data_IF_965698298090
#
_entry.id   IF_965698298090
#
_cell.length_a   1.000
_cell.length_b   1.000
_cell.length_c   1.000
_cell.angle_alpha   90.00
_cell.angle_beta   90.00
_cell.angle_gamma   90.00
#
_symmetry.space_group_name_H-M   'P 1'
#
loop_
_entity.id
_entity.type
_entity.pdbx_description
1 polymer ?
#
# COMPACT_ATOMS: atom_id res chain seq x y z
N UNK A 1 2.32 33.57 -2.04
CA UNK A 1 0.84 32.86 -1.29
C UNK A 1 0.49 31.62 -2.24
N UNK A 2 -0.15 31.81 -3.39
CA UNK A 2 -0.41 30.34 -3.87
C UNK A 2 0.33 29.28 -4.32
N UNK A 3 1.53 29.54 -4.92
CA UNK A 3 2.42 28.37 -5.17
C UNK A 3 2.85 28.12 -3.66
N UNK A 4 3.11 28.60 -2.74
CA UNK A 4 2.75 28.18 -1.03
C UNK A 4 2.11 27.47 -0.39
N UNK A 5 0.51 27.76 -1.23
CA UNK A 5 -0.11 26.98 -0.66
C UNK A 5 -0.75 25.80 -1.07
N UNK A 6 -0.20 25.54 -2.61
CA UNK A 6 -0.35 24.51 -3.50
C UNK A 6 0.91 23.25 -3.16
N UNK A 7 1.55 24.19 -2.72
CA UNK A 7 3.10 22.79 -2.14
C UNK A 7 2.58 22.64 -0.21
N UNK A 8 1.88 23.33 -0.39
CA UNK A 8 1.58 22.96 1.35
C UNK A 8 0.26 21.64 1.29
N UNK A 9 -0.36 22.15 0.12
CA UNK A 9 -1.47 20.82 -0.06
C UNK A 9 -1.06 20.14 -0.75
N UNK A 10 0.13 20.13 -1.90
CA UNK A 10 0.48 18.55 -2.42
C UNK A 10 1.32 17.75 -0.91
N UNK A 11 1.66 18.05 0.19
CA UNK A 11 2.20 17.66 1.24
C UNK A 11 1.52 16.94 2.21
N UNK A 12 0.15 17.90 2.06
CA UNK A 12 -0.91 17.23 3.19
C UNK A 12 -1.38 16.08 2.91
N UNK A 13 -1.74 16.41 1.30
CA UNK A 13 -2.33 15.37 0.32
C UNK A 13 -2.13 13.36 0.80
N UNK A 14 -1.27 13.30 1.58
CA UNK A 14 -1.17 11.95 0.79
C UNK A 14 -0.99 11.58 3.06
N UNK A 15 -1.14 12.69 3.63
CA UNK A 15 -1.23 12.23 5.12
C UNK A 15 -2.60 11.86 5.06
N UNK A 16 -3.85 13.23 4.53
CA UNK A 16 -5.09 12.99 4.70
C UNK A 16 -5.62 11.62 4.34
N UNK A 17 -5.07 11.71 2.99
CA UNK A 17 -5.62 10.17 2.51
C UNK A 17 -5.51 8.77 3.18
N UNK A 18 -3.90 8.90 3.36
CA UNK A 18 -3.74 7.51 4.65
C UNK A 18 -4.62 7.85 5.76
N UNK A 19 -4.90 9.15 6.22
CA UNK A 19 -5.72 9.26 7.72
C UNK A 19 -7.43 8.25 7.28
N UNK A 20 -7.37 8.65 6.04
CA UNK A 20 -8.94 8.35 5.17
C UNK A 20 -8.91 6.88 5.16
N UNK A 21 -8.58 6.05 4.86
CA UNK A 21 -7.89 4.92 4.93
C UNK A 21 -7.57 3.93 6.04
N UNK A 22 -6.83 4.34 6.76
CA UNK A 22 -6.86 3.85 8.12
C UNK A 22 -8.13 4.36 9.04
N UNK A 23 -9.16 4.75 9.11
CA UNK A 23 -10.64 5.47 9.17
C UNK A 23 -11.58 3.99 8.57
N UNK A 24 -11.14 3.83 7.26
CA UNK A 24 -12.32 3.01 6.85
C UNK A 24 -11.88 1.20 7.12
N UNK A 25 -10.14 0.62 7.35
CA UNK A 25 -10.22 -0.40 7.58
C UNK A 25 -10.28 -0.71 9.23
N UNK A 26 -10.21 0.74 10.23
CA UNK A 26 -11.11 0.62 11.43
C UNK A 26 -12.81 -0.08 11.67
N UNK A 27 -13.52 0.78 10.60
CA UNK A 27 -14.51 0.36 10.45
C UNK A 27 -15.02 -0.93 9.81
N UNK A 28 -14.20 -1.48 8.72
CA UNK A 28 -14.06 -2.56 8.62
C UNK A 28 -14.11 -4.10 9.56
N UNK A 29 -12.84 -3.52 10.38
CA UNK A 29 -12.99 -4.19 11.39
C UNK A 29 -13.60 -4.41 12.43
N UNK A 30 -14.68 -3.20 12.40
CA UNK A 30 -15.80 -3.78 13.82
C UNK A 30 -16.59 -4.45 12.78
N UNK A 31 -17.24 -3.69 11.83
CA UNK A 31 -18.22 -4.46 10.63
C UNK A 31 -17.99 -6.07 10.88
N UNK A 32 -17.00 -6.65 10.10
CA UNK A 32 -16.51 -7.79 10.12
C UNK A 32 -16.75 -8.84 11.52
N UNK A 33 -16.21 -7.69 12.28
CA UNK A 33 -16.07 -8.68 13.58
C UNK A 33 -17.73 -9.19 14.03
N UNK A 34 -18.83 -7.92 14.51
CA UNK A 34 -20.08 -8.12 14.35
C UNK A 34 -20.25 -9.38 13.12
N UNK A 35 -20.14 -9.23 11.89
CA UNK A 35 -20.89 -10.28 10.93
C UNK A 35 -20.28 -11.34 11.23
N UNK A 36 -18.68 -11.67 11.61
CA UNK A 36 -18.20 -13.34 12.41
C UNK A 36 -18.88 -13.43 13.32
N UNK A 37 -19.56 -12.76 14.02
CA UNK A 37 -20.13 -13.26 15.81
C UNK A 37 -21.32 -13.65 15.36
N UNK A 38 -22.06 -13.09 14.17
CA UNK A 38 -23.20 -13.32 13.95
C UNK A 38 -23.15 -15.01 12.94
N UNK A 39 -21.99 -15.20 12.75
CA UNK A 39 -22.09 -16.36 12.19
C UNK A 39 -21.78 -16.52 10.81
N UNK A 40 -21.30 -15.22 10.22
CA UNK A 40 -20.72 -15.67 9.01
C UNK A 40 -19.35 -15.75 8.57
N UNK A 41 -19.57 -16.89 7.34
CA UNK A 41 -17.86 -17.29 7.56
C UNK A 41 -16.64 -16.45 6.59
N UNK A 42 -15.80 -16.42 7.17
CA UNK A 42 -14.43 -15.55 6.57
C UNK A 42 -14.22 -15.23 5.47
N UNK A 43 -14.35 -16.95 5.16
CA UNK A 43 -13.69 -17.37 3.14
C UNK A 43 -14.90 -16.59 2.83
N UNK A 44 -16.08 -16.95 2.82
CA UNK A 44 -17.34 -16.24 2.05
C UNK A 44 -17.26 -14.56 2.40
N UNK A 45 -16.94 -13.78 3.67
CA UNK A 45 -17.05 -12.56 3.27
C UNK A 45 -15.82 -12.35 2.84
N UNK A 46 -14.67 -12.62 2.59
CA UNK A 46 -13.71 -12.18 1.65
C UNK A 46 -13.83 -11.90 0.34
N UNK A 47 -14.45 -13.37 -0.63
CA UNK A 47 -15.14 -13.19 -2.09
C UNK A 47 -15.64 -12.33 -1.95
N UNK A 48 -16.88 -11.59 -1.28
CA UNK A 48 -18.00 -10.82 -1.47
C UNK A 48 -16.89 -9.57 -1.07
N UNK A 49 -16.55 -9.32 -0.55
CA UNK A 49 -15.52 -8.24 -0.45
C UNK A 49 -15.36 -7.78 -1.35
N UNK A 50 -14.44 -8.83 -2.21
CA UNK A 50 -13.85 -8.51 -3.36
C UNK A 50 -13.97 -8.39 -4.79
N UNK A 51 -15.36 -9.45 -5.03
CA UNK A 51 -16.36 -9.38 -5.93
C UNK A 51 -17.00 -7.55 -6.01
N UNK A 52 -17.49 -7.30 -4.50
CA UNK A 52 -18.20 -6.05 -4.91
C UNK A 52 -17.12 -5.12 -5.27
N UNK A 53 -15.99 -5.30 -4.73
CA UNK A 53 -14.99 -4.30 -5.08
C UNK A 53 -14.58 -4.38 -6.84
N UNK A 54 -14.38 -5.46 -7.21
CA UNK A 54 -14.03 -5.28 -8.65
C UNK A 54 -15.54 -4.70 -9.38
N UNK A 55 -17.03 -5.28 -9.18
CA UNK A 55 -17.92 -4.63 -9.43
C UNK A 55 -17.88 -3.71 -9.87
N UNK A 56 -17.52 -2.57 -8.49
CA UNK A 56 -17.63 -1.52 -8.42
C UNK A 56 -16.78 -0.36 -9.10
N UNK A 57 -15.73 -0.92 -9.20
CA UNK A 57 -14.04 -0.40 -9.53
C UNK A 57 -14.07 -0.33 -11.09
N UNK A 58 -14.26 -1.35 -11.66
CA UNK A 58 -13.87 -2.03 -13.10
C UNK A 58 -14.55 -0.59 -14.15
N UNK A 59 -15.42 -0.08 -13.79
CA UNK A 59 -16.19 1.16 -14.52
C UNK A 59 -15.38 1.74 -14.31
N UNK A 60 -14.74 2.26 -13.59
CA UNK A 60 -13.71 3.27 -13.40
C UNK A 60 -12.26 3.14 -13.56
N UNK A 61 -11.90 1.81 -13.51
CA UNK A 61 -10.31 1.65 -14.41
C UNK A 61 -10.69 1.48 -15.69
N UNK A 62 -11.98 1.12 -16.53
CA UNK A 62 -12.13 1.10 -17.79
C UNK A 62 -11.75 2.45 -18.61
N UNK A 63 -12.40 3.65 -17.49
CA UNK A 63 -12.63 4.79 -18.02
C UNK A 63 -11.51 5.16 -18.06
N UNK A 64 -10.67 5.63 -16.84
CA UNK A 64 -9.95 6.02 -16.22
C UNK A 64 -8.56 5.92 -16.77
N UNK A 65 -8.00 4.61 -16.50
CA UNK A 65 -6.71 4.25 -17.41
C UNK A 65 -6.47 3.49 -18.61
N UNK A 66 -7.69 3.70 -19.28
CA UNK A 66 -7.42 3.44 -21.04
C UNK A 66 -6.67 3.73 -21.70
N UNK A 67 -5.87 4.78 -21.28
CA UNK A 67 -4.76 5.25 -21.69
C UNK A 67 -2.97 4.80 -21.41
N UNK A 68 -2.95 4.13 -19.84
CA UNK A 68 -1.81 4.06 -19.37
C UNK A 68 -1.73 2.59 -19.02
N UNK A 69 -3.20 2.00 -19.48
CA UNK A 69 -2.76 0.50 -18.97
C UNK A 69 -1.85 -0.37 -19.94
N UNK A 70 -0.83 -0.62 -19.69
CA UNK A 70 0.46 -1.78 -20.75
C UNK A 70 -0.54 -2.65 -20.55
N UNK A 71 -0.16 -3.71 -22.15
CA UNK A 71 -0.16 -4.83 -22.22
C UNK A 71 -0.11 -6.20 -20.70
N UNK A 72 -1.24 -7.20 -20.72
CA UNK A 72 -0.78 -8.17 -19.82
C UNK A 72 0.10 -9.31 -20.44
N UNK A 73 1.58 -8.83 -20.29
CA UNK A 73 2.41 -9.91 -20.15
C UNK A 73 2.06 -10.95 -18.95
N UNK A 74 2.79 -12.18 -19.29
CA UNK A 74 2.47 -13.62 -18.42
C UNK A 74 3.39 -13.06 -16.94
N UNK A 75 4.92 -12.62 -17.34
CA UNK A 75 5.37 -12.29 -15.74
C UNK A 75 4.06 -11.12 -15.17
N UNK A 76 3.47 -10.26 -15.35
CA UNK A 76 2.93 -9.01 -15.08
C UNK A 76 1.61 -9.72 -14.10
N UNK A 77 0.82 -10.71 -15.13
CA UNK A 77 -0.33 -11.88 -14.84
C UNK A 77 -0.07 -12.63 -13.60
N UNK A 78 0.94 -13.59 -13.60
CA UNK A 78 1.60 -14.12 -12.52
C UNK A 78 1.80 -12.87 -10.79
N UNK A 79 2.65 -11.53 -11.67
CA UNK A 79 2.41 -11.02 -9.81
C UNK A 79 1.39 -10.78 -9.69
N UNK A 80 0.31 -10.46 -10.49
CA UNK A 80 -0.89 -10.31 -9.63
C UNK A 80 -1.56 -11.46 -9.71
N UNK A 81 -1.61 -12.35 -9.97
CA UNK A 81 -2.10 -13.53 -9.44
C UNK A 81 -1.60 -13.98 -8.10
N UNK A 82 -0.70 -13.51 -7.56
CA UNK A 82 0.33 -13.70 -6.41
C UNK A 82 -0.48 -12.15 -5.69
N UNK A 83 -0.55 -11.42 -6.14
CA UNK A 83 -1.05 -10.12 -5.30
C UNK A 83 -2.26 -10.76 -4.53
N UNK A 84 -3.02 -11.32 -5.55
CA UNK A 84 -4.58 -11.83 -5.37
C UNK A 84 -4.51 -13.08 -4.33
N UNK A 85 -3.31 -13.64 -4.23
CA UNK A 85 -2.95 -14.69 -3.53
C UNK A 85 -2.83 -14.39 -2.06
N UNK A 86 -1.59 -13.08 -2.04
CA UNK A 86 -1.14 -13.07 -0.44
C UNK A 86 -2.06 -11.95 0.51
N UNK A 87 -3.07 -11.30 -0.21
CA UNK A 87 -3.28 -9.60 0.43
C UNK A 87 -4.87 -10.67 0.40
N UNK A 88 -5.39 -10.54 -0.77
CA UNK A 88 -7.21 -11.18 -0.20
C UNK A 88 -7.11 -12.57 0.15
N UNK A 89 -6.49 -13.19 -0.16
CA UNK A 89 -6.74 -14.93 -0.23
C UNK A 89 -6.00 -15.06 1.59
N UNK A 90 -4.67 -15.00 1.92
CA UNK A 90 -3.99 -15.61 3.14
C UNK A 90 -4.06 -14.46 3.65
N UNK A 91 -3.94 -13.33 3.84
CA UNK A 91 -3.74 -12.29 4.66
C UNK A 91 -5.52 -12.31 5.34
N UNK A 92 -6.39 -11.71 4.68
CA UNK A 92 -7.76 -11.54 5.25
C UNK A 92 -8.32 -12.61 5.46
N UNK A 93 -7.88 -14.18 5.32
CA UNK A 93 -8.61 -14.81 5.78
C UNK A 93 -7.93 -15.49 7.22
N UNK A 94 -6.44 -15.15 7.41
CA UNK A 94 -5.92 -15.25 8.55
C UNK A 94 -6.21 -14.41 9.41
N UNK A 95 -6.16 -12.96 8.99
CA UNK A 95 -6.98 -11.59 9.91
C UNK A 95 -8.30 -12.02 10.41
N UNK A 96 -9.21 -12.50 9.86
CA UNK A 96 -10.58 -12.71 10.00
C UNK A 96 -10.73 -13.87 10.81
N UNK A 97 -9.96 -14.92 10.65
CA UNK A 97 -10.29 -15.98 11.27
C UNK A 97 -9.28 -16.21 12.97
N UNK A 98 -8.08 -15.28 12.67
CA UNK A 98 -7.34 -14.78 14.35
C UNK A 98 -8.51 -13.05 15.54
N UNK A 99 -8.93 -12.90 14.19
CA UNK A 99 -9.84 -11.53 14.90
C UNK A 99 -11.19 -12.69 15.47
N UNK A 100 -11.35 -13.90 14.86
CA UNK A 100 -12.62 -14.39 15.39
C UNK A 100 -12.29 -15.39 16.75
N UNK A 101 -11.35 -15.73 16.88
CA UNK A 101 -10.49 -16.20 17.98
C UNK A 101 -10.26 -15.27 19.02
N UNK A 102 -10.33 -13.85 18.72
CA UNK A 102 -10.04 -12.63 19.72
C UNK A 102 -10.88 -11.64 19.61
N UNK A 103 -9.96 -10.38 19.30
CA UNK A 103 -11.18 -9.40 19.28
C UNK A 103 -10.89 -8.41 18.53
N UNK A 104 -11.59 -7.13 18.05
CA UNK A 104 -11.26 -6.16 16.67
C UNK A 104 -9.79 -5.55 17.39
N UNK A 105 -10.13 -4.98 18.17
CA UNK A 105 -8.93 -4.52 19.00
C UNK A 105 -7.93 -5.19 19.09
N UNK A 106 -7.43 -6.61 19.52
CA UNK A 106 -6.72 -7.28 19.95
C UNK A 106 -5.66 -7.58 18.16
N UNK A 107 -6.94 -7.90 17.46
CA UNK A 107 -6.26 -7.77 15.66
C UNK A 107 -5.86 -6.91 14.93
N UNK A 108 -6.40 -5.54 15.11
CA UNK A 108 -5.70 -4.44 14.82
C UNK A 108 -4.16 -3.60 15.55
N UNK A 109 -4.32 -4.51 17.06
CA UNK A 109 -3.00 -4.32 17.50
C UNK A 109 -1.74 -5.06 17.06
N UNK A 110 -2.04 -6.13 16.54
CA UNK A 110 -1.16 -7.09 15.74
C UNK A 110 -0.34 -6.41 14.92
N UNK A 111 -1.56 -5.86 14.01
CA UNK A 111 -0.93 -5.42 12.77
C UNK A 111 0.05 -4.54 13.17
N UNK A 112 0.30 -3.35 13.80
CA UNK A 112 1.27 -2.64 14.57
C UNK A 112 2.46 -3.57 14.17
N UNK A 113 3.01 -4.79 14.14
CA UNK A 113 3.69 -5.57 13.76
C UNK A 113 4.58 -5.15 12.29
N UNK A 114 3.59 -4.61 11.34
CA UNK A 114 2.99 -4.71 9.78
C UNK A 114 4.40 -3.88 9.15
N UNK A 115 4.72 -2.28 10.15
CA UNK A 115 5.81 -1.52 9.75
C UNK A 115 7.12 -2.25 9.31
N UNK A 116 7.64 -3.16 10.85
CA UNK A 116 8.46 -3.73 10.95
C UNK A 116 8.91 -4.27 9.88
N UNK A 117 7.80 -5.13 9.53
CA UNK A 117 8.18 -6.68 8.77
C UNK A 117 8.66 -6.01 7.39
N UNK A 118 7.43 -5.24 7.02
CA UNK A 118 7.84 -4.28 5.60
C UNK A 118 8.63 -3.38 5.52
N UNK A 119 9.34 -3.04 6.40
CA UNK A 119 10.82 -2.61 6.72
C UNK A 119 12.10 -3.72 6.08
N UNK A 120 11.81 -4.39 7.09
CA UNK A 120 13.03 -5.68 6.78
C UNK A 120 13.03 -5.99 4.87
N UNK A 121 11.74 -6.41 4.91
CA UNK A 121 11.44 -6.91 3.23
C UNK A 121 11.66 -5.68 2.69
N UNK A 122 11.42 -4.35 2.21
CA UNK A 122 11.76 -3.27 1.80
C UNK A 122 13.58 -3.09 1.57
N UNK A 123 14.27 -3.23 2.68
CA UNK A 123 15.68 -3.21 2.78
C UNK A 123 16.57 -4.57 1.70
N UNK A 124 15.48 -5.78 2.04
CA UNK A 124 15.77 -7.09 1.12
C UNK A 124 16.02 -7.06 -0.24
N UNK A 125 14.59 -6.25 -0.40
CA UNK A 125 14.22 -6.07 -2.20
C UNK A 125 15.51 -4.94 -2.54
N UNK A 126 16.10 -4.06 -1.83
CA UNK A 126 16.53 -2.82 -2.17
C UNK A 126 15.29 -1.50 -2.56
N UNK A 127 14.52 -1.91 -2.14
CA UNK A 127 13.18 -0.64 -2.49
C UNK A 127 13.35 0.25 -1.27
N UNK A 128 14.11 0.17 -0.23
CA UNK A 128 14.47 1.26 0.65
C UNK A 128 16.41 1.08 1.21
N UNK A 129 16.74 2.13 0.73
CA UNK A 129 18.24 2.22 0.92
C UNK A 129 18.70 3.28 2.40
N UNK A 130 18.71 2.12 3.24
CA UNK A 130 19.18 2.81 4.75
C UNK A 130 20.53 3.04 4.81
N UNK A 131 20.85 4.74 5.11
CA UNK A 131 21.63 5.33 5.60
C UNK A 131 21.56 6.06 6.95
N UNK A 132 22.27 4.66 8.09
CA UNK A 132 21.89 4.66 9.66
C UNK A 132 22.67 5.85 10.19
N UNK A 133 23.64 6.39 9.18
CA UNK A 133 24.59 7.86 10.54
C UNK A 133 23.78 8.93 10.75
N UNK A 134 22.63 9.05 9.93
CA UNK A 134 21.74 10.81 10.45
C UNK A 134 20.85 10.12 11.22
N UNK A 135 21.02 11.35 12.77
CA UNK A 135 19.80 11.55 13.34
C UNK A 135 18.61 11.50 13.50
N UNK A 136 18.10 11.43 11.68
CA UNK A 136 16.77 11.32 11.53
C UNK A 136 16.43 10.13 11.29
N UNK A 137 17.63 8.94 10.48
CA UNK A 137 17.19 7.83 10.38
C UNK A 137 17.23 7.17 11.87
N UNK A 138 18.01 7.77 12.84
CA UNK A 138 17.81 7.05 14.29
C UNK A 138 16.31 7.28 14.81
N UNK A 139 15.79 8.50 14.69
CA UNK A 139 14.49 8.68 15.20
C UNK A 139 13.91 8.37 14.23
N UNK A 140 13.66 7.43 12.80
CA UNK A 140 12.93 6.60 12.65
C UNK A 140 13.09 5.22 13.05
N UNK A 141 14.04 4.56 13.22
CA UNK A 141 14.39 3.83 13.62
C UNK A 141 13.88 3.41 15.18
N UNK A 142 14.23 4.49 16.34
CA UNK A 142 13.72 4.76 17.42
C UNK A 142 12.09 4.81 17.98
N UNK A 143 11.56 5.63 16.69
CA UNK A 143 9.81 5.99 16.90
C UNK A 143 9.11 4.67 16.28
N UNK A 144 10.16 3.39 15.40
CA UNK A 144 9.30 2.59 14.69
C UNK A 144 9.43 1.66 16.17
N UNK A 145 10.55 1.25 16.79
CA UNK A 145 10.53 0.57 18.06
C UNK A 145 9.71 1.15 19.62
N UNK A 146 9.79 2.88 19.24
CA UNK A 146 8.55 2.66 20.14
C UNK A 146 7.12 2.27 20.05
N UNK A 147 6.93 1.90 18.44
CA UNK A 147 5.49 1.64 18.20
C UNK A 147 5.32 0.15 18.50
N UNK A 148 6.32 -0.46 18.24
CA UNK A 148 6.50 -1.78 18.63
C UNK A 148 5.98 -2.27 19.89
N UNK A 149 7.06 -1.88 20.85
CA UNK A 149 6.73 -1.22 22.30
C UNK A 149 5.53 -0.64 22.98
N UNK A 150 5.35 0.40 22.11
CA UNK A 150 3.72 0.76 22.79
C UNK A 150 2.98 -0.46 22.26
N UNK A 151 2.92 -1.57 20.85
CA UNK A 151 2.12 -2.51 20.51
C UNK A 151 2.01 -3.52 21.90
N UNK A 152 3.24 -4.17 22.18
CA UNK A 152 3.48 -5.25 23.06
C UNK A 152 2.59 -4.09 24.51
N UNK A 153 2.80 -3.55 24.58
CA UNK A 153 2.27 -2.96 25.84
C UNK A 153 1.12 -2.93 26.02
N UNK A 154 0.33 -2.40 24.89
CA UNK A 154 -1.55 -2.88 24.56
C UNK A 154 -1.96 -4.01 24.74
N UNK A 155 -1.01 -5.40 24.44
CA UNK A 155 -1.44 -6.41 24.72
C UNK A 155 -0.92 -7.13 25.61
N UNK A 156 -0.05 -6.88 26.31
CA UNK A 156 0.68 -7.98 27.37
C UNK A 156 0.40 -6.84 28.63
N UNK A 157 0.22 -5.61 28.96
CA UNK A 157 0.14 -5.39 30.07
C UNK A 157 -1.60 -5.18 30.25
N UNK A 158 -2.25 -5.96 31.26
CA UNK A 158 -3.51 -6.05 31.89
C UNK A 158 -3.22 -4.64 32.98
N UNK A 159 -3.87 -3.84 32.86
CA UNK A 159 -3.96 -2.81 34.40
C UNK A 159 -5.80 -2.70 34.50
N UNK A 160 -5.85 -1.47 35.39
CA UNK A 160 -7.29 -2.12 35.80
C UNK A 160 -8.37 -1.56 34.89
N UNK A 161 -9.60 -2.38 34.66
CA UNK A 161 -10.45 -2.08 33.85
C UNK A 161 -11.07 -0.40 34.23
N UNK A 162 -10.99 0.21 32.85
CA UNK A 162 -11.31 1.86 32.65
C UNK A 162 -12.80 1.48 32.85
N UNK A 163 -13.61 1.94 33.88
CA UNK A 163 -15.43 1.89 33.49
C UNK A 163 -15.73 3.33 32.87
N UNK A 164 -16.20 2.93 31.67
CA UNK A 164 -16.40 4.04 30.89
C UNK A 164 -17.80 4.62 30.84
N UNK A 165 -18.11 5.70 30.61
CA UNK A 165 -19.87 5.88 31.04
C UNK A 165 -20.99 4.94 30.56
N UNK A 166 -20.42 4.80 29.09
CA UNK A 166 -21.26 4.14 28.38
C UNK A 166 -21.29 2.17 28.64
N UNK A 167 -20.20 2.54 29.34
CA UNK A 167 -20.16 0.47 29.80
C UNK A 167 -20.38 0.67 31.14
N UNK A 168 -20.68 1.74 31.87
CA UNK A 168 -21.33 1.67 33.29
C UNK A 168 -22.86 0.76 33.10
N UNK A 169 -22.50 -0.24 34.03
CA UNK A 169 -24.23 -0.66 33.97
C UNK A 169 -24.42 -2.41 33.15
N UNK A 170 -23.53 -2.76 31.94
CA UNK A 170 -23.50 -3.52 31.42
C UNK A 170 -22.44 -4.92 31.88
N UNK A 171 -21.77 -4.52 32.92
CA UNK A 171 -20.62 -5.42 33.49
C UNK A 171 -21.81 -6.04 34.72
N UNK A 172 -23.21 -6.01 34.42
CA UNK A 172 -23.62 -7.45 35.28
C UNK A 172 -24.31 -8.53 34.38
N UNK A 173 -24.10 -8.62 33.11
CA UNK A 173 -24.12 -10.21 32.57
C UNK A 173 -22.67 -10.58 32.45
N UNK A 174 -21.91 -11.08 33.62
CA UNK A 174 -21.03 -12.72 33.28
C UNK A 174 -21.99 -13.12 32.34
N UNK A 175 -21.28 -13.31 31.11
CA UNK A 175 -21.27 -14.45 30.30
C UNK A 175 -20.80 -15.37 31.20
N UNK A 176 -21.36 -16.22 31.33
CA UNK A 176 -20.99 -17.85 31.79
C UNK A 176 -19.48 -18.18 31.11
N UNK A 177 -18.66 -18.13 31.92
CA UNK A 177 -17.30 -18.62 31.35
C UNK A 177 -17.20 -19.96 30.46
N UNK A 178 -17.85 -19.86 29.07
CA UNK A 178 -16.96 -20.81 28.65
C UNK A 178 -15.40 -20.53 28.88
N UNK A 179 -14.99 -21.83 29.74
CA UNK A 179 -13.78 -22.30 29.63
C UNK A 179 -12.84 -21.54 28.72
N UNK A 180 -12.38 -20.00 28.87
CA UNK A 180 -10.98 -19.68 28.23
C UNK A 180 -10.08 -21.07 28.02
N UNK A 181 -10.05 -21.62 26.98
CA UNK A 181 -9.13 -22.44 26.54
C UNK A 181 -7.99 -21.70 26.27
N UNK A 182 -6.87 -21.32 26.62
CA UNK A 182 -5.47 -20.45 26.76
C UNK A 182 -5.47 -20.49 25.35
N UNK A 183 -5.27 -21.32 24.66
CA UNK A 183 -4.60 -21.54 23.10
C UNK A 183 -5.48 -21.05 21.94
N UNK A 184 -6.98 -20.36 22.13
CA UNK A 184 -7.77 -19.68 21.62
C UNK A 184 -7.00 -18.58 21.27
N UNK A 185 -6.28 -17.45 21.81
CA UNK A 185 -6.23 -16.33 21.72
C UNK A 185 -4.58 -16.71 20.84
N UNK A 186 -3.90 -17.74 21.70
CA UNK A 186 -2.69 -17.57 21.21
C UNK A 186 -2.86 -18.13 20.16
N UNK A 187 -3.64 -19.25 19.55
CA UNK A 187 -3.79 -18.58 17.87
C UNK A 187 -4.47 -18.19 17.17
N UNK A 188 -5.37 -17.26 17.50
CA UNK A 188 -5.54 -15.99 16.90
C UNK A 188 -4.45 -15.31 16.60
N UNK A 189 -3.01 -14.77 17.42
CA UNK A 189 -2.21 -14.40 17.18
C UNK A 189 -1.61 -14.45 16.19
N UNK A 190 -1.23 -15.98 16.13
CA UNK A 190 -0.04 -16.98 15.53
C UNK A 190 -0.83 -16.77 13.52
N UNK A 191 -2.23 -16.79 14.20
CA UNK A 191 -2.89 -16.26 12.57
C UNK A 191 -2.75 -15.15 11.91
N UNK A 192 -2.96 -14.12 12.77
CA UNK A 192 -2.96 -12.56 12.72
C UNK A 192 -0.88 -12.01 11.92
N UNK A 193 -0.30 -12.81 13.29
CA UNK A 193 1.17 -12.75 12.85
C UNK A 193 1.46 -13.15 11.18
N UNK A 194 0.84 -14.50 11.06
CA UNK A 194 1.11 -15.58 9.72
C UNK A 194 0.54 -14.52 8.09
N UNK A 195 -0.60 -13.79 9.02
CA UNK A 195 -1.27 -12.42 8.10
C UNK A 195 -0.61 -11.14 7.67
N UNK A 196 -0.16 -10.61 8.26
CA UNK A 196 0.91 -9.84 8.51
C UNK A 196 1.96 -10.03 7.60
N UNK A 197 2.71 -10.90 7.34
CA UNK A 197 3.78 -11.39 6.44
C UNK A 197 3.16 -11.31 5.27
N UNK A 198 1.97 -12.27 5.08
CA UNK A 198 1.61 -12.33 3.86
C UNK A 198 1.22 -10.82 3.03
N UNK A 199 0.88 -9.71 4.06
CA UNK A 199 0.17 -8.44 3.57
C UNK A 199 1.78 -7.66 3.52
N UNK A 200 2.70 -7.53 4.09
CA UNK A 200 4.10 -6.99 4.23
C UNK A 200 4.77 -7.56 2.43
N UNK A 201 4.33 -8.94 2.46
CA UNK A 201 5.13 -9.22 0.95
C UNK A 201 4.46 -8.44 -0.01
N UNK A 202 2.75 -8.63 0.22
CA UNK A 202 2.14 -8.30 -0.90
C UNK A 202 2.32 -5.89 -0.92
N UNK A 203 2.40 -5.84 -0.27
CA UNK A 203 3.15 -4.47 -0.51
C UNK A 203 4.04 -3.96 -0.99
N UNK A 204 5.44 -5.02 -1.06
CA UNK A 204 6.63 -5.24 -1.63
C UNK A 204 6.68 -5.53 -3.06
N UNK A 205 5.45 -6.91 -3.08
CA UNK A 205 5.07 -7.19 -4.40
C UNK A 205 4.26 -6.05 -5.59
N UNK A 206 3.42 -5.30 -4.52
CA UNK A 206 2.62 -4.40 -5.47
C UNK A 206 3.49 -3.03 -5.86
N UNK A 207 4.50 -2.84 -4.58
CA UNK A 207 5.26 -1.59 -5.15
C UNK A 207 6.10 -2.15 -6.55
N UNK A 208 6.92 -3.28 -6.47
CA UNK A 208 7.46 -4.00 -7.59
C UNK A 208 6.41 -3.49 -9.10
N UNK A 209 5.55 -4.50 -8.89
CA UNK A 209 4.32 -4.71 -9.96
C UNK A 209 3.94 -3.37 -10.62
N UNK A 210 3.93 -2.19 -9.94
CA UNK A 210 3.52 -1.02 -10.29
C UNK A 210 4.54 -0.07 -10.95
N UNK A 211 5.52 -0.71 -10.99
CA UNK A 211 6.81 -0.13 -11.90
C UNK A 211 6.70 -0.69 -13.58
N UNK A 212 5.80 -2.12 -13.11
CA UNK A 212 5.96 -2.70 -14.83
C UNK A 212 4.65 -2.67 -15.39
N UNK A 213 3.32 -2.03 -14.62
CA UNK A 213 1.95 -1.96 -14.57
C UNK A 213 1.49 -0.52 -13.97
N UNK A 214 1.89 0.39 -14.25
CA UNK A 214 1.38 1.80 -14.42
C UNK A 214 0.22 2.35 -14.33
N UNK A 215 -0.81 1.20 -13.73
CA UNK A 215 -1.89 1.68 -14.05
C UNK A 215 -2.58 1.39 -13.02
N UNK A 216 -3.34 1.88 -11.44
CA UNK A 216 -3.18 1.86 -9.86
C UNK A 216 -5.00 1.39 -9.95
N UNK A 217 -5.49 2.21 -11.39
CA UNK A 217 -7.34 1.43 -10.35
C UNK A 217 -7.23 -0.05 -11.29
N UNK A 218 -6.76 -0.07 -12.49
CA UNK A 218 -6.80 -1.41 -13.11
C UNK A 218 -6.08 -2.47 -12.31
N UNK A 219 -5.18 -2.10 -11.55
CA UNK A 219 -4.12 -3.12 -10.70
C UNK A 219 -5.39 -3.49 -9.63
N UNK A 220 -5.46 -2.23 -9.05
CA UNK A 220 -6.88 -2.62 -7.63
C UNK A 220 -8.11 -3.67 -8.54
N UNK A 221 -8.43 -3.35 -9.64
CA UNK A 221 -9.56 -4.50 -10.19
C UNK A 221 -8.82 -5.77 -10.63
N UNK A 222 -7.88 -5.86 -11.15
CA UNK A 222 -7.51 -7.12 -11.34
C UNK A 222 -6.97 -8.13 -10.00
N UNK A 223 -6.68 -7.14 -8.93
CA UNK A 223 -6.22 -7.84 -7.78
C UNK A 223 -7.31 -8.24 -6.85
N UNK A 224 -8.25 -7.63 -7.15
CA UNK A 224 -9.71 -8.01 -6.80
C UNK A 224 -10.53 -8.94 -7.32
N UNK A 225 -10.10 -9.15 -8.51
CA UNK A 225 -10.95 -10.39 -9.28
C UNK A 225 -9.95 -11.35 -8.87
N UNK A 226 -8.66 -11.81 -8.76
CA UNK A 226 -7.73 -12.70 -8.86
C UNK A 226 -8.37 -12.79 -7.19
N UNK A 227 -8.21 -12.18 -6.24
CA UNK A 227 -8.86 -12.28 -5.16
C UNK A 227 -10.36 -13.20 -4.89
N UNK A 228 -11.30 -12.90 -5.57
CA UNK A 228 -12.10 -12.79 -5.88
C UNK A 228 -12.16 -14.63 -6.09
N UNK A 229 -11.25 -14.97 -7.22
CA UNK A 229 -11.56 -16.30 -8.45
C UNK A 229 -10.76 -17.30 -7.19
N UNK A 230 -9.57 -16.86 -6.62
CA UNK A 230 -8.88 -17.78 -5.60
C UNK A 230 -9.41 -18.42 -4.25
N UNK A 231 -10.28 -16.62 -3.67
CA UNK A 231 -11.15 -16.69 -2.81
C UNK A 231 -12.10 -17.69 -2.25
N UNK A 232 -12.56 -18.05 -3.96
CA UNK A 232 -13.95 -18.64 -4.15
C UNK A 232 -13.30 -20.38 -3.65
N UNK A 233 -12.34 -20.47 -4.62
CA UNK A 233 -11.72 -22.03 -4.66
C UNK A 233 -11.55 -22.60 -3.19
N UNK A 234 -11.25 -20.81 -2.52
CA UNK A 234 -10.28 -21.59 -1.20
C UNK A 234 -11.81 -21.67 -0.26
N UNK A 235 -12.46 -21.33 -0.46
CA UNK A 235 -14.12 -21.13 0.24
C UNK A 235 -14.92 -22.41 -0.26
N UNK A 236 -15.04 -22.60 -1.30
CA UNK A 236 -15.47 -23.87 -1.54
C UNK A 236 -14.83 -25.13 -1.17
N UNK A 237 -13.51 -25.03 -0.82
CA UNK A 237 -12.73 -26.26 -0.61
C UNK A 237 -12.91 -26.23 1.13
N UNK A 238 -12.95 -25.02 1.71
CA UNK A 238 -13.33 -24.95 3.19
C UNK A 238 -14.17 -25.09 3.94
N UNK A 239 -15.27 -24.39 3.05
CA UNK A 239 -17.02 -24.76 3.65
C UNK A 239 -17.60 -25.89 2.44
N UNK A 240 -17.02 -27.06 2.77
CA UNK A 240 -17.13 -28.48 1.63
C UNK A 240 -18.53 -28.74 2.18
N UNK A 241 -19.52 -28.72 1.62
CA UNK A 241 -20.61 -28.91 2.06
C UNK A 241 -21.71 -28.76 2.85
N UNK A 242 -21.61 -27.41 3.26
CA UNK A 242 -22.25 -26.42 3.55
C UNK A 242 -22.65 -25.57 2.94
N UNK A 243 -23.49 -25.35 1.69
CA UNK A 243 -24.43 -24.51 0.91
C UNK A 243 -24.84 -23.18 1.48
N UNK A 244 -25.06 -23.23 2.71
CA UNK A 244 -25.95 -22.15 3.24
C UNK A 244 -25.20 -21.14 3.50
N UNK A 245 -23.66 -21.40 3.65
CA UNK A 245 -22.79 -20.32 4.13
C UNK A 245 -22.98 -19.31 2.92
N UNK A 246 -23.23 -18.93 1.74
CA UNK A 246 -23.15 -18.33 0.50
C UNK A 246 -24.15 -17.84 1.06
N UNK A 247 -26.09 -18.39 1.51
CA UNK A 247 -26.79 -17.44 1.96
C UNK A 247 -26.59 -16.30 2.55
N UNK A 248 -26.28 -15.03 2.06
CA UNK A 248 -26.64 -13.31 2.19
C UNK A 248 -27.31 -13.11 2.35
N UNK A 249 -28.37 -12.64 3.50
CA UNK A 249 -29.54 -11.66 3.63
C UNK A 249 -29.05 -9.96 4.03
N UNK A 250 -30.21 -9.47 3.85
CA UNK A 250 -30.15 -8.16 4.32
C UNK A 250 -29.70 -7.18 5.58
N UNK A 251 -28.45 -8.18 6.12
CA UNK A 251 -28.42 -7.67 7.47
C UNK A 251 -26.58 -7.01 7.21
N UNK A 252 -26.59 -7.12 8.62
CA UNK A 252 -24.86 -6.89 8.56
C UNK A 252 -24.25 -7.19 8.43
N UNK A 253 -24.50 -8.99 7.72
CA UNK A 253 -23.23 -9.50 6.81
C UNK A 253 -23.16 -9.13 5.61
N UNK A 254 -24.27 -8.58 4.78
CA UNK A 254 -24.29 -7.62 3.65
C UNK A 254 -23.86 -6.30 3.55
N UNK A 255 -24.00 -5.71 4.77
CA UNK A 255 -23.36 -4.65 5.03
C UNK A 255 -21.92 -4.57 5.15
N UNK A 256 -21.12 -5.44 5.83
CA UNK A 256 -20.01 -6.00 6.19
C UNK A 256 -19.23 -5.99 4.85
N UNK A 257 -19.30 -7.12 4.07
CA UNK A 257 -19.29 -7.38 2.27
C UNK A 257 -19.53 -6.27 1.40
N UNK A 258 -20.35 -5.53 1.64
CA UNK A 258 -20.43 -4.16 0.64
C UNK A 258 -19.01 -3.34 1.29
N UNK A 259 -19.70 -2.88 2.38
CA UNK A 259 -18.93 -1.77 3.02
C UNK A 259 -17.44 -1.82 2.77
N UNK A 260 -16.61 -3.49 3.73
CA UNK A 260 -15.42 -3.72 3.21
C UNK A 260 -14.79 -3.76 1.34
N UNK A 261 -16.06 -4.18 0.80
CA UNK A 261 -15.60 -4.13 -0.52
C UNK A 261 -15.53 -3.05 -1.06
N UNK A 262 -16.24 -1.89 -1.40
CA UNK A 262 -15.85 -0.37 -1.72
C UNK A 262 -15.10 0.11 -1.26
N UNK A 263 -15.14 0.28 -0.10
CA UNK A 263 -14.10 1.24 1.13
C UNK A 263 -12.77 1.05 1.49
N UNK A 264 -12.42 -0.77 1.57
CA UNK A 264 -11.36 -1.11 2.46
C UNK A 264 -10.63 -2.38 1.07
N UNK A 265 -11.50 -2.52 0.19
CA UNK A 265 -10.89 -3.15 -1.29
C UNK A 265 -10.87 -2.34 -2.44
N UNK A 266 -11.71 -1.54 -2.56
CA UNK A 266 -11.78 -0.70 -4.05
C UNK A 266 -11.23 0.32 -3.78
N UNK A 267 -11.13 1.62 -3.15
CA UNK A 267 -10.87 2.69 -2.40
C UNK A 267 -9.54 2.86 -2.07
N UNK A 268 -9.46 1.51 -1.02
CA UNK A 268 -8.54 1.61 -0.24
C UNK A 268 -6.53 0.85 -0.97
N UNK A 269 -7.26 0.09 -2.05
CA UNK A 269 -5.86 -0.76 -2.69
C UNK A 269 -5.45 0.59 -3.89
N UNK A 270 -6.76 1.42 -4.25
CA UNK A 270 -6.59 2.44 -5.49
C UNK A 270 -5.69 3.51 -4.41
N UNK A 271 -5.82 4.28 -3.61
CA UNK A 271 -5.40 5.13 -2.83
C UNK A 271 -4.13 4.58 -2.11
N UNK A 272 -4.05 3.51 -1.65
CA UNK A 272 -2.81 2.62 -0.93
C UNK A 272 -1.76 2.80 -2.53
N UNK A 273 -2.36 2.29 -3.75
CA UNK A 273 -1.03 2.14 -4.66
C UNK A 273 -0.99 3.49 -5.29
N UNK A 274 -1.58 4.53 -5.04
CA UNK A 274 -1.52 5.68 -5.32
C UNK A 274 0.06 6.38 -4.38
N UNK A 275 0.05 6.40 -3.16
CA UNK A 275 1.09 6.65 -2.15
C UNK A 275 1.68 5.96 -2.06
N UNK A 276 1.73 4.78 -2.41
CA UNK A 276 3.19 4.02 -2.72
C UNK A 276 3.63 3.77 -4.02
N UNK A 277 3.28 4.65 -4.96
CA UNK A 277 4.28 5.82 -6.27
C UNK A 277 5.02 6.72 -5.31
N UNK A 278 4.31 7.42 -4.68
CA UNK A 278 4.54 8.94 -4.22
C UNK A 278 5.60 8.64 -3.28
N UNK A 279 5.31 7.98 -2.07
CA UNK A 279 5.94 8.00 -0.72
C UNK A 279 6.96 6.43 -0.45
N UNK A 280 6.67 5.92 -1.09
CA UNK A 280 6.98 4.06 -0.99
C UNK A 280 6.13 3.16 -0.24
N UNK A 281 6.53 1.96 0.20
CA UNK A 281 6.10 0.96 0.70
C UNK A 281 5.77 1.24 1.87
N UNK A 282 6.97 1.46 2.92
CA UNK A 282 7.37 1.74 4.34
C UNK A 282 5.73 2.95 4.92
N UNK A 283 5.69 4.07 3.60
CA UNK A 283 5.19 5.07 4.45
C UNK A 283 3.71 4.35 4.64
N UNK A 284 3.12 4.02 3.81
CA UNK A 284 1.45 3.37 4.03
C UNK A 284 1.80 2.68 4.90
N UNK A 285 2.63 1.49 5.76
CA UNK A 285 2.04 0.79 6.96
C UNK A 285 2.83 1.59 8.09
N UNK A 286 3.46 2.53 7.90
CA UNK A 286 3.45 3.36 9.01
C UNK A 286 2.79 4.04 10.01
N UNK A 287 1.89 4.34 9.30
CA UNK A 287 -0.07 4.94 10.33
C UNK A 287 -1.01 3.79 10.51
N UNK A 288 -0.80 2.50 10.22
CA UNK A 288 -1.28 0.95 10.82
C UNK A 288 -1.68 1.35 12.58
N UNK A 289 -0.96 2.08 13.19
CA UNK A 289 -1.27 2.62 14.78
C UNK A 289 -2.43 3.16 14.60
N UNK A 290 -2.85 4.18 13.38
CA UNK A 290 -3.66 4.96 13.76
C UNK A 290 -5.06 4.52 13.64
N UNK A 291 -5.11 3.19 12.44
CA UNK A 291 -6.46 2.56 12.57
C UNK A 291 -6.37 1.62 13.92
N UNK A 292 -5.27 1.58 14.17
CA UNK A 292 -5.73 0.38 16.09
C UNK A 292 -6.53 1.38 17.00
N UNK A 293 -5.95 2.92 17.19
CA UNK A 293 -6.68 3.82 18.08
C UNK A 293 -8.07 4.07 17.58
N UNK A 294 -8.27 3.86 16.25
CA UNK A 294 -9.56 4.17 15.72
C UNK A 294 -10.53 3.10 16.60
N UNK A 295 -10.22 1.84 16.32
CA UNK A 295 -10.72 0.35 16.51
C UNK A 295 -11.10 -0.32 18.04
N UNK A 296 -9.74 0.78 18.74
CA UNK A 296 -9.94 0.67 19.80
C UNK A 296 -11.24 1.38 20.40
N UNK A 297 -11.45 2.75 20.01
CA UNK A 297 -12.48 3.10 20.35
C UNK A 297 -14.25 2.45 19.87
N UNK A 298 -13.42 2.65 19.24
CA UNK A 298 -15.13 2.47 18.13
C UNK A 298 -15.41 0.57 18.67
N UNK A 299 -14.80 -0.39 18.97
CA UNK A 299 -14.78 -1.80 19.22
C UNK A 299 -15.26 -1.22 20.84
N UNK A 300 -15.14 -0.48 21.82
CA UNK A 300 -15.15 -0.36 22.92
C UNK A 300 -17.14 0.42 23.09
N UNK A 301 -17.01 1.17 21.69
CA UNK A 301 -18.50 1.61 21.81
C UNK A 301 -19.59 0.39 21.42
N UNK A 302 -19.11 -0.18 20.13
CA UNK A 302 -20.45 -1.03 19.24
C UNK A 302 -20.29 -2.55 19.98
N UNK A 303 -18.67 -2.99 20.21
CA UNK A 303 -18.47 -4.08 20.78
C UNK A 303 -18.49 -4.64 21.89
N UNK A 304 -18.70 -3.20 22.70
CA UNK A 304 -18.40 -3.42 24.70
C UNK A 304 -17.25 -3.90 25.18
N UNK A 305 -16.20 -4.28 24.28
CA UNK A 305 -14.76 -4.40 24.06
C UNK A 305 -14.53 -3.90 25.70
N UNK A 306 -13.97 -4.33 26.72
CA UNK A 306 -13.06 -3.52 27.90
C UNK A 306 -12.43 -2.67 27.62
N UNK A 307 -12.18 -1.95 28.01
CA UNK A 307 -10.76 -1.03 28.22
C UNK A 307 -10.07 -1.04 28.98
N UNK A 308 -8.69 -1.61 28.96
CA UNK A 308 -8.02 -1.55 30.21
C UNK A 308 -6.76 -0.54 30.07
N UNK A 309 -5.93 -0.06 31.40
CA UNK A 309 -5.26 0.70 30.97
C UNK A 309 -4.12 0.98 30.34
N UNK A 310 -3.71 -0.39 30.52
CA UNK A 310 -2.42 -0.74 29.47
C UNK A 310 -2.54 -1.00 28.15
N UNK A 311 -4.33 -0.75 27.82
CA UNK A 311 -4.57 0.27 26.20
C UNK A 311 -4.50 1.27 26.39
N UNK A 312 -4.79 2.02 26.89
CA UNK A 312 -4.26 3.52 26.77
C UNK A 312 -3.02 3.99 26.89
N UNK A 313 -2.51 3.51 27.90
CA UNK A 313 -0.56 3.49 27.40
C UNK A 313 -0.11 3.49 26.86
N UNK A 314 -0.25 2.38 25.86
CA UNK A 314 -0.06 1.65 25.00
C UNK A 314 -0.33 2.43 23.79
N UNK A 315 -1.59 2.73 23.20
CA UNK A 315 -1.99 3.94 22.35
C UNK A 315 -0.99 5.09 22.56
N UNK A 316 -0.96 5.59 23.83
CA UNK A 316 -0.17 7.08 24.05
C UNK A 316 1.20 7.00 23.45
N UNK A 317 2.30 5.71 23.65
CA UNK A 317 3.23 5.26 23.22
C UNK A 317 3.12 5.06 21.97
N UNK A 318 2.61 4.87 21.16
CA UNK A 318 2.36 4.35 19.77
C UNK A 318 2.48 5.78 19.16
N UNK A 319 1.18 6.77 19.26
CA UNK A 319 1.04 8.20 19.31
C UNK A 319 2.41 8.91 18.86
N UNK A 320 3.08 8.66 20.33
CA UNK A 320 4.71 9.16 20.23
C UNK A 320 5.37 8.65 19.81
N UNK A 321 5.46 7.61 19.34
CA UNK A 321 6.67 6.31 18.31
C UNK A 321 6.01 7.19 16.90
N UNK A 322 4.50 6.87 16.08
CA UNK A 322 4.70 7.82 15.24
C UNK A 322 4.80 9.30 15.09
N UNK A 323 4.62 9.93 16.06
CA UNK A 323 5.03 11.38 15.81
C UNK A 323 6.67 11.49 15.49
N UNK A 324 7.46 10.90 16.05
CA UNK A 324 9.04 10.53 16.03
C UNK A 324 9.43 10.05 14.57
N UNK A 325 8.72 9.12 14.17
CA UNK A 325 8.65 8.74 12.54
C UNK A 325 8.24 9.69 11.57
N UNK A 326 7.28 10.37 11.79
CA UNK A 326 6.43 11.51 10.71
C UNK A 326 7.16 12.33 10.99
N UNK A 327 8.02 12.88 12.06
CA UNK A 327 9.16 13.98 12.20
C UNK A 327 10.32 13.81 11.47
N UNK A 328 10.69 12.44 11.58
CA UNK A 328 11.45 12.02 10.91
C UNK A 328 11.98 12.28 9.43
N UNK A 329 10.45 11.95 8.60
CA UNK A 329 9.79 12.28 7.43
C UNK A 329 10.12 13.37 7.02
N UNK A 330 9.44 14.24 7.53
CA UNK A 330 8.44 15.76 7.45
C UNK A 330 9.53 16.46 6.54
N UNK A 331 11.33 16.56 6.92
CA UNK A 331 12.02 17.51 6.32
C UNK A 331 13.18 16.95 5.18
N UNK A 332 12.77 15.60 5.16
CA UNK A 332 13.05 15.08 3.84
C UNK A 332 12.76 15.95 2.31
N UNK A 333 11.48 16.32 2.46
CA UNK A 333 10.77 16.93 1.60
C UNK A 333 11.17 19.04 1.51
N UNK A 334 11.80 19.40 2.69
CA UNK A 334 12.87 20.60 3.11
C UNK A 334 13.32 21.14 2.72
N UNK A 335 14.06 20.41 2.02
CA UNK A 335 15.78 19.86 0.88
C UNK A 335 15.79 20.62 -0.40
N UNK A 336 15.53 21.79 -0.44
CA UNK A 336 15.57 22.61 -2.07
C UNK A 336 16.49 22.45 -2.58
N UNK A 337 17.83 21.92 -1.82
CA UNK A 337 19.01 21.44 -2.38
C UNK A 337 19.42 20.11 -3.21
N UNK A 338 18.46 19.10 -3.25
CA UNK A 338 18.72 18.41 -3.81
C UNK A 338 18.16 18.28 -5.58
N UNK A 339 17.18 19.36 -5.67
CA UNK A 339 16.47 19.50 -7.43
C UNK A 339 17.77 20.35 -8.13
N UNK A 340 18.09 21.37 -6.63
CA UNK A 340 18.90 21.98 -7.75
C UNK A 340 20.64 21.52 -7.91
N UNK A 341 20.53 20.70 -6.73
CA UNK A 341 22.21 19.64 -7.41
C UNK A 341 22.28 18.71 -7.89
N UNK A 342 20.91 17.99 -8.40
CA UNK A 342 21.27 17.44 -9.17
C UNK A 342 20.37 17.89 -10.74
N UNK A 343 19.97 19.06 -10.72
CA UNK A 343 20.10 20.16 -12.06
C UNK A 343 21.49 20.82 -12.84
N UNK A 344 22.13 21.01 -11.65
CA UNK A 344 22.87 21.64 -11.57
C UNK A 344 24.64 20.58 -11.83
N UNK A 345 23.92 19.10 -11.63
CA UNK A 345 24.65 18.28 -11.31
C UNK A 345 24.68 17.59 -13.30
N UNK A 346 23.59 17.20 -13.46
CA UNK A 346 23.10 17.41 -15.25
C UNK A 346 23.70 18.85 -15.51
N UNK A 347 23.30 19.53 -15.97
CA UNK A 347 23.84 20.19 -16.59
C UNK A 347 25.21 20.88 -16.97
N UNK A 348 26.34 20.45 -15.63
CA UNK A 348 27.86 20.50 -15.71
C UNK A 348 28.00 19.18 -16.60
N UNK A 349 27.35 18.14 -16.81
CA UNK A 349 27.74 16.98 -17.24
C UNK A 349 27.62 17.39 -18.89
N UNK A 350 26.36 18.19 -19.30
CA UNK A 350 25.98 18.28 -20.51
C UNK A 350 26.71 19.37 -20.93
N UNK A 351 27.29 20.05 -20.48
CA UNK A 351 28.26 21.30 -21.06
C UNK A 351 29.54 20.81 -20.83
N UNK A 352 29.94 19.32 -20.07
CA UNK A 352 31.40 19.32 -20.06
C UNK A 352 31.74 18.41 -21.31
N UNK A 353 30.27 17.58 -22.17
CA UNK A 353 30.48 16.69 -23.32
C UNK A 353 30.66 17.74 -24.44
N UNK A 354 29.60 18.37 -24.45
CA UNK A 354 29.81 19.45 -25.59
C UNK A 354 31.26 20.04 -25.74
N UNK A 355 31.88 20.31 -24.75
CA UNK A 355 33.31 21.16 -24.57
C UNK A 355 34.14 20.40 -25.18
N UNK A 356 34.48 18.95 -24.76
CA UNK A 356 34.72 18.23 -25.06
C UNK A 356 34.35 16.96 -26.59
N UNK A 357 33.57 17.74 -27.05
CA UNK A 357 33.28 17.57 -28.77
C UNK A 357 33.49 18.61 -29.51
N UNK A 358 34.30 19.72 -28.82
CA UNK A 358 34.27 20.29 -29.94
C UNK A 358 36.19 20.99 -29.80
N UNK A 359 36.91 19.87 -29.25
CA UNK A 359 38.76 20.29 -28.45
C UNK A 359 39.18 19.21 -29.86
N UNK A 360 38.87 18.46 -30.76
CA UNK A 360 38.95 18.09 -31.47
C UNK A 360 39.15 18.76 -33.40
N UNK A 361 39.43 19.58 -33.56
CA UNK A 361 39.79 20.00 -34.85
C UNK A 361 40.60 19.03 -35.68
N UNK A 362 40.86 18.24 -36.51
CA UNK A 362 41.59 17.60 -37.28
C UNK A 362 41.89 18.38 -38.45
N UNK A 363 43.28 19.11 -38.02
CA UNK A 363 43.92 19.82 -39.57
C UNK A 363 45.00 18.73 -39.95
N UNK A 364 44.28 18.18 -40.91
CA UNK A 364 45.42 17.66 -41.64
C UNK A 364 46.06 18.26 -43.11
N UNK A 365 47.22 19.21 -42.92
CA UNK A 365 47.53 19.47 -43.63
C UNK A 365 48.30 18.67 -44.98
N UNK A 366 47.50 18.97 -45.72
CA UNK A 366 48.43 18.34 -47.43
C UNK A 366 48.89 19.61 -47.74
N UNK A 367 50.40 19.36 -48.34
CA UNK A 367 51.18 20.92 -49.18
C UNK A 367 51.14 19.91 -50.56
N UNK A 368 51.01 20.79 -51.72
CA UNK A 368 51.23 19.62 -53.09
C UNK A 368 52.32 19.57 -53.51
N UNK A 369 52.95 18.38 -54.22
CA UNK A 369 54.17 18.66 -55.30
C UNK A 369 53.61 18.11 -56.13
N UNK A 370 53.94 18.43 -57.79
CA UNK A 370 53.45 18.20 -58.96
C UNK A 370 54.59 17.64 -59.95
N UNK A 371 53.90 16.19 -60.62
CA UNK A 371 53.68 16.32 -62.33
C UNK A 371 53.21 15.41 -63.17
N UNK A 372 52.84 15.15 -64.16
CA UNK A 372 52.71 14.18 -65.15
C UNK A 372 51.24 13.85 -65.20
N UNK A 373 50.80 14.86 -66.68
CA UNK A 373 50.28 15.02 -68.00
C UNK A 373 49.54 13.31 -68.15
N UNK A 374 48.27 13.70 -68.73
CA UNK A 374 47.63 12.56 -69.49
C UNK A 374 46.12 13.05 -69.78
N UNK A 375 45.38 13.45 -70.60
CA UNK A 375 44.47 12.75 -71.65
C UNK A 375 42.85 12.63 -71.46
N UNK A 376 42.26 13.31 -72.27
CA UNK A 376 40.96 13.08 -72.58
C UNK A 376 39.71 12.46 -72.00
N UNK A 377 38.56 13.11 -72.20
CA UNK A 377 37.59 13.77 -72.75
C UNK A 377 36.46 12.56 -72.62
N UNK A 378 35.37 13.04 -72.84
CA UNK A 378 33.58 12.62 -72.92
C UNK A 378 32.70 13.11 -71.70
N UNK A 379 32.33 14.44 -72.02
CA UNK A 379 30.54 14.13 -72.48
C UNK A 379 29.70 13.67 -71.42
N UNK A 380 28.97 15.16 -71.13
CA UNK A 380 27.55 15.68 -71.97
C UNK A 380 26.34 15.23 -71.28
N UNK A 381 25.80 16.27 -70.93
CA UNK A 381 24.26 16.35 -70.52
C UNK A 381 23.68 15.57 -69.26
N UNK A 382 22.49 16.00 -68.27
CA UNK A 382 21.86 16.53 -68.53
C UNK A 382 20.99 17.75 -67.23
N UNK A 383 20.25 18.77 -67.96
CA UNK A 383 19.77 19.87 -67.04
C UNK A 383 18.14 19.44 -66.81
N UNK A 384 17.47 20.14 -65.60
CA UNK A 384 15.98 20.13 -65.26
C UNK A 384 15.61 19.76 -64.38
N UNK A 385 15.26 20.30 -63.12
CA UNK A 385 14.27 21.12 -63.12
C UNK A 385 12.66 20.85 -62.85
N UNK A 386 12.12 20.24 -61.97
CA UNK A 386 11.01 21.26 -61.56
C UNK A 386 10.01 20.99 -60.26
N UNK A 387 9.70 21.59 -59.18
CA UNK A 387 8.83 21.68 -58.30
C UNK A 387 7.27 20.72 -58.29
N UNK A 388 6.90 20.45 -57.16
CA UNK A 388 5.22 20.87 -57.39
C UNK A 388 4.74 20.26 -55.54
N UNK A 389 4.42 21.50 -54.90
CA UNK A 389 3.09 21.40 -54.01
C UNK A 389 2.01 20.68 -54.14
N UNK A 390 1.33 20.00 -53.01
CA UNK A 390 -0.13 19.87 -52.75
C UNK A 390 -0.10 18.61 -51.50
N UNK A 391 -0.47 18.99 -50.43
CA UNK A 391 -1.72 19.30 -49.91
C UNK A 391 -3.10 18.83 -49.86
N UNK A 392 -3.50 18.67 -49.14
CA UNK A 392 -4.86 18.14 -48.49
C UNK A 392 -5.00 16.47 -47.94
N UNK A 393 -5.60 15.98 -46.74
CA UNK A 393 -6.33 16.51 -45.49
C UNK A 393 -6.46 15.37 -44.85
#
# INVERSE_FOLDING_TARGET
MAKQKHMAYDRAKPFVAVIFLQSGLAGMDILSKVALNEGMSNYVLVVYRHAVATIVIAPFAFILDKKARPSMTVPIFTKILLLGLLEPVIDQNLYFLGMKYTSATFAATMCNILPAITFVMACMCKLEKVKLTNIRSQAKAFGTLATVAGAMLMTLIKGPILELLWTRGRSMHESKGQSMNHQEPIKGALMITAGCFSWSTFIILQAITLKTYPAELSLTVWICLMGTVEGTILALVMERGKPCVWSINWDTKFLAAVYSGIVCSGIAYYIQGVIMKDRGPVFVTAFNPVCMVIVAILSSFILSEQMYLGRVVGAIVIVLGLYLVVWGKSKDYNSPTQLMDEEIASNKQLTDEDVEANKFPNHSVISPDPSSKGITAGDEHHQGEKNKKEIYS
#
